data_IF_249144127007
#
_entry.id   IF_249144127007
#
_cell.length_a   1.000
_cell.length_b   1.000
_cell.length_c   1.000
_cell.angle_alpha   90.00
_cell.angle_beta   90.00
_cell.angle_gamma   90.00
#
_symmetry.space_group_name_H-M   'P 1'
#
loop_
_entity.id
_entity.type
_entity.pdbx_description
1 polymer ?
#
# COMPACT_ATOMS: atom_id res chain seq x y z
N UNK A 1 42.82 68.18 -27.62
CA UNK A 1 42.83 67.84 -26.37
C UNK A 1 41.69 66.94 -25.90
N UNK A 2 41.75 65.77 -25.24
CA UNK A 2 41.38 64.63 -25.20
C UNK A 2 40.36 64.67 -23.82
N UNK A 3 38.91 63.79 -24.27
CA UNK A 3 37.85 64.23 -23.28
C UNK A 3 37.61 62.09 -22.62
N UNK A 4 37.71 62.49 -21.38
CA UNK A 4 37.56 61.25 -20.44
C UNK A 4 36.01 60.64 -21.13
N UNK A 5 36.19 59.78 -21.13
CA UNK A 5 34.74 58.89 -20.55
C UNK A 5 35.15 57.72 -20.13
N UNK A 6 35.11 57.40 -18.57
CA UNK A 6 34.77 55.98 -17.79
C UNK A 6 33.56 55.71 -17.81
N UNK A 7 34.01 54.08 -17.36
CA UNK A 7 32.79 52.95 -17.53
C UNK A 7 33.15 51.90 -16.61
N UNK A 8 32.78 52.27 -15.28
CA UNK A 8 32.44 50.98 -14.29
C UNK A 8 31.65 49.97 -14.19
N UNK A 9 31.71 48.65 -14.60
CA UNK A 9 30.92 47.93 -14.59
C UNK A 9 30.51 47.23 -13.01
N UNK A 10 29.97 47.41 -12.17
CA UNK A 10 30.16 46.57 -10.96
C UNK A 10 29.18 45.41 -11.19
N UNK A 11 29.50 43.84 -11.25
CA UNK A 11 28.91 42.71 -11.31
C UNK A 11 28.19 42.48 -9.95
N UNK A 12 27.08 43.03 -9.78
CA UNK A 12 26.35 42.34 -8.19
C UNK A 12 25.72 40.94 -8.50
N UNK A 13 26.33 40.17 -8.24
CA UNK A 13 26.37 38.68 -8.10
C UNK A 13 24.98 38.17 -7.05
N UNK A 14 23.44 38.56 -7.87
CA UNK A 14 22.62 37.33 -6.96
C UNK A 14 22.82 36.41 -6.67
N UNK A 15 23.26 36.01 -5.64
CA UNK A 15 23.42 34.25 -4.77
C UNK A 15 21.78 33.84 -4.83
N UNK A 16 20.83 33.43 -5.94
CA UNK A 16 19.94 32.79 -5.58
C UNK A 16 19.74 31.49 -4.58
N UNK A 17 19.68 31.64 -3.73
CA UNK A 17 19.94 30.18 -2.16
C UNK A 17 18.10 29.42 -2.92
N UNK A 18 18.21 28.50 -3.96
CA UNK A 18 17.15 27.59 -4.14
C UNK A 18 17.25 26.65 -3.27
N UNK A 19 15.84 26.88 -1.93
CA UNK A 19 15.82 26.16 -1.13
C UNK A 19 15.21 24.77 -2.07
N UNK A 20 15.53 24.11 -1.97
CA UNK A 20 15.23 22.39 -2.94
C UNK A 20 14.43 21.84 -1.20
N UNK A 21 12.90 22.22 -1.34
CA UNK A 21 11.89 21.23 -0.36
C UNK A 21 12.18 20.06 -0.81
N UNK A 22 12.67 18.95 -0.48
CA UNK A 22 12.61 17.38 -0.67
C UNK A 22 11.14 17.22 -0.39
N UNK A 23 10.53 16.56 -1.23
CA UNK A 23 9.31 15.83 -1.54
C UNK A 23 9.27 15.15 0.02
N UNK A 24 7.97 15.69 1.06
CA UNK A 24 7.37 14.84 1.58
C UNK A 24 6.89 13.63 0.89
N UNK A 25 7.49 12.47 1.20
CA UNK A 25 6.92 10.72 0.79
C UNK A 25 5.49 10.95 1.61
N UNK A 26 4.41 11.28 0.48
CA UNK A 26 3.23 10.97 0.85
C UNK A 26 2.83 9.84 1.92
N UNK A 27 1.84 9.77 2.60
CA UNK A 27 1.39 9.01 3.75
C UNK A 27 1.18 7.75 2.91
N UNK A 28 1.13 6.23 3.01
CA UNK A 28 0.80 5.13 2.50
C UNK A 28 0.24 4.02 3.03
N UNK A 29 -0.62 3.47 3.14
CA UNK A 29 -1.46 2.81 4.40
C UNK A 29 -0.83 1.37 3.79
N UNK A 30 0.06 0.64 3.89
CA UNK A 30 0.55 -0.86 3.71
C UNK A 30 -0.45 -2.05 3.58
N UNK A 31 -0.52 -2.21 2.38
CA UNK A 31 -1.01 -3.76 2.29
C UNK A 31 0.00 -5.18 2.46
N UNK A 32 -0.53 -5.64 3.48
CA UNK A 32 0.32 -7.02 3.35
C UNK A 32 -0.65 -7.99 2.77
N UNK A 33 -0.20 -9.42 2.37
CA UNK A 33 -1.57 -10.30 1.65
C UNK A 33 -0.47 -11.53 2.28
N UNK A 34 -1.18 -12.65 2.61
CA UNK A 34 -1.21 -13.48 3.33
C UNK A 34 -1.40 -14.65 2.28
N UNK A 35 -0.64 -15.85 1.23
CA UNK A 35 -1.26 -16.63 0.43
C UNK A 35 -1.05 -18.27 0.95
N UNK A 36 -2.30 -18.83 0.87
CA UNK A 36 -2.44 -20.38 1.55
C UNK A 36 -2.72 -20.89 0.42
N UNK A 37 -2.84 -22.11 0.68
CA UNK A 37 -3.94 -23.31 -0.48
C UNK A 37 -5.25 -22.30 -0.91
N UNK A 38 -5.47 -22.29 -1.95
CA UNK A 38 -6.24 -21.61 -2.66
C UNK A 38 -7.63 -20.75 -1.59
N UNK A 39 -6.13 -20.07 -1.20
CA UNK A 39 -6.55 -18.96 -0.34
C UNK A 39 -5.68 -17.82 0.17
N UNK A 40 -6.88 -17.06 -0.05
CA UNK A 40 -5.61 -15.20 -0.31
C UNK A 40 -6.13 -14.01 0.94
N UNK A 41 -5.60 -13.96 2.12
CA UNK A 41 -5.96 -13.33 3.18
C UNK A 41 -4.91 -11.38 2.41
N UNK A 42 -6.15 -10.38 2.82
CA UNK A 42 -5.64 -8.98 2.67
C UNK A 42 -5.55 -8.69 4.03
N UNK A 43 -4.64 -7.80 4.56
CA UNK A 43 -4.51 -6.89 6.08
C UNK A 43 -3.72 -5.56 5.48
N UNK A 44 -5.00 -4.50 5.91
CA UNK A 44 -4.48 -2.98 5.33
C UNK A 44 -4.12 -2.69 6.76
N UNK A 45 -2.91 -1.76 6.81
CA UNK A 45 -2.57 -1.42 8.29
C UNK A 45 -2.27 0.23 8.18
N UNK A 46 -2.79 0.86 8.60
CA UNK A 46 -3.53 2.15 9.06
C UNK A 46 -2.67 2.81 10.10
N UNK A 47 -1.69 2.91 9.70
CA UNK A 47 -0.41 3.79 10.35
C UNK A 47 -0.61 5.02 10.74
N UNK A 48 -1.83 5.77 10.52
CA UNK A 48 -1.86 6.99 10.86
C UNK A 48 -2.91 7.30 12.12
N UNK A 49 -2.87 8.63 12.35
CA UNK A 49 -3.71 8.55 14.03
C UNK A 49 -5.42 9.06 13.04
N UNK A 50 -5.65 9.09 11.88
CA UNK A 50 -7.46 9.37 11.31
C UNK A 50 -8.07 7.99 11.17
N UNK A 51 -8.86 7.88 10.98
CA UNK A 51 -9.50 6.45 10.32
C UNK A 51 -9.61 6.39 8.98
N UNK A 52 -9.49 5.28 8.29
CA UNK A 52 -9.68 5.35 6.60
C UNK A 52 -10.23 4.16 6.77
N UNK A 53 -10.68 4.22 5.17
CA UNK A 53 -11.36 3.14 4.25
C UNK A 53 -10.66 2.58 3.33
N UNK A 54 -10.60 1.30 3.04
CA UNK A 54 -9.52 0.93 2.20
C UNK A 54 -10.45 -0.24 1.28
N UNK A 55 -10.04 -0.21 0.17
CA UNK A 55 -10.04 -1.61 -0.93
C UNK A 55 -9.00 -2.50 -1.74
N UNK A 56 -9.11 -3.32 -2.25
CA UNK A 56 -8.05 -4.25 -2.66
C UNK A 56 -8.94 -4.55 -4.06
N UNK A 57 -8.47 -4.58 -5.21
CA UNK A 57 -8.94 -5.19 -6.03
C UNK A 57 -7.69 -5.98 -6.93
N UNK A 58 -7.72 -7.55 -6.61
CA UNK A 58 -7.24 -8.89 -7.11
C UNK A 58 -7.23 -9.13 -9.02
N UNK A 59 -6.36 -9.10 -9.19
CA UNK A 59 -6.17 -9.41 -11.08
C UNK A 59 -5.72 -10.92 -11.43
N UNK A 60 -6.17 -11.77 -11.25
CA UNK A 60 -4.79 -13.01 -11.93
C UNK A 60 -6.03 -13.89 -12.85
N UNK A 61 -5.97 -15.25 -12.52
CA UNK A 61 -6.97 -16.30 -13.09
C UNK A 61 -8.43 -16.08 -13.20
N UNK A 62 -8.73 -15.43 -11.94
CA UNK A 62 -10.32 -14.82 -11.76
C UNK A 62 -9.64 -13.32 -11.03
N UNK A 63 -10.49 -12.32 -11.29
CA UNK A 63 -11.08 -11.15 -10.56
C UNK A 63 -11.44 -10.72 -9.71
N UNK A 64 -11.04 -10.16 -8.29
CA UNK A 64 -12.43 -9.85 -7.43
C UNK A 64 -11.61 -8.86 -6.47
N UNK A 65 -12.48 -7.90 -6.14
CA UNK A 65 -12.68 -6.92 -4.96
C UNK A 65 -12.49 -7.35 -3.99
N UNK A 66 -11.94 -6.65 -2.61
CA UNK A 66 -12.31 -6.55 -1.05
C UNK A 66 -13.41 -5.53 -1.51
N UNK A 67 -14.47 -5.79 0.03
CA UNK A 67 -15.20 -4.84 0.56
C UNK A 67 -14.52 -3.48 0.84
N UNK A 68 -14.74 -2.44 0.60
CA UNK A 68 -15.09 -1.74 1.63
C UNK A 68 -14.64 -1.75 3.13
N UNK A 69 -13.53 -1.54 3.55
CA UNK A 69 -13.00 -2.06 5.14
C UNK A 69 -12.95 -0.67 5.53
N UNK A 70 -13.56 -0.46 6.49
CA UNK A 70 -13.39 0.57 7.45
C UNK A 70 -11.71 -0.07 8.53
N UNK A 71 -10.72 1.07 8.05
CA UNK A 71 -9.52 0.73 8.92
C UNK A 71 -9.40 1.17 10.09
N UNK A 72 -9.29 1.63 11.71
CA UNK A 72 -9.31 2.34 12.50
C UNK A 72 -7.97 2.84 12.50
N UNK A 73 -8.11 3.98 13.32
CA UNK A 73 -6.72 4.75 13.72
C UNK A 73 -5.13 3.95 14.17
N UNK A 74 -4.15 4.09 13.93
CA UNK A 74 -3.37 3.12 14.54
C UNK A 74 -3.45 1.90 14.42
N UNK A 75 -4.11 0.88 13.29
CA UNK A 75 -4.63 -0.31 13.71
C UNK A 75 -4.51 -1.23 11.90
N UNK A 76 -5.11 -2.56 12.09
CA UNK A 76 -5.16 -3.31 11.17
C UNK A 76 -6.30 -4.06 11.05
N UNK A 77 -7.17 -4.31 9.63
CA UNK A 77 -8.23 -4.64 9.28
C UNK A 77 -7.72 -5.90 8.25
N UNK A 78 -8.57 -7.34 8.52
CA UNK A 78 -8.13 -8.24 7.46
C UNK A 78 -9.31 -8.74 6.99
N UNK A 79 -9.21 -9.00 5.64
CA UNK A 79 -10.25 -9.83 4.49
C UNK A 79 -9.84 -10.96 4.21
N UNK A 80 -10.31 -11.97 4.43
CA UNK A 80 -9.99 -13.47 3.69
C UNK A 80 -10.53 -14.07 2.77
N UNK A 81 -10.24 -14.52 1.42
CA UNK A 81 -10.97 -15.21 0.63
C UNK A 81 -10.31 -16.65 0.45
N UNK A 82 -10.99 -17.31 0.33
CA UNK A 82 -11.25 -19.30 -0.26
C UNK A 82 -11.44 -18.75 -1.51
N UNK A 83 -11.09 -20.42 -1.88
CA UNK A 83 -11.40 -20.59 -3.27
C UNK A 83 -11.01 -20.08 -3.99
N UNK A 84 -9.78 -19.91 -4.02
CA UNK A 84 -9.18 -18.91 -4.99
C UNK A 84 -8.29 -19.58 -5.75
N UNK A 85 -8.18 -19.45 -7.26
CA UNK A 85 -7.87 -20.38 -8.25
C UNK A 85 -5.89 -20.12 -8.03
N UNK A 86 -5.52 -21.02 -8.00
CA UNK A 86 -3.66 -21.23 -8.28
C UNK A 86 -3.62 -20.19 -9.12
N UNK A 87 -2.38 -19.29 -8.80
CA UNK A 87 -1.40 -18.27 -10.32
C UNK A 87 -1.58 -17.16 -9.87
N UNK A 88 -0.58 -16.30 -10.78
CA UNK A 88 -0.51 -14.98 -10.03
C UNK A 88 -1.36 -13.89 -10.29
N UNK A 89 -1.08 -12.64 -9.60
CA UNK A 89 -2.55 -11.76 -8.97
C UNK A 89 -1.72 -11.20 -8.78
N UNK A 90 -2.28 -9.63 -9.58
CA UNK A 90 -1.88 -8.48 -9.47
C UNK A 90 -3.04 -7.83 -8.17
N UNK A 91 -2.39 -7.00 -7.14
CA UNK A 91 -3.40 -6.30 -6.38
C UNK A 91 -2.71 -5.30 -6.51
N UNK A 92 -4.18 -4.10 -6.22
CA UNK A 92 -3.56 -2.91 -6.17
C UNK A 92 -4.78 -2.30 -5.13
N UNK A 93 -4.58 -1.66 -4.39
CA UNK A 93 -5.47 -0.86 -3.63
C UNK A 93 -4.98 0.34 -3.10
N UNK A 94 -6.09 0.81 -2.62
CA UNK A 94 -6.31 2.43 -2.07
C UNK A 94 -7.14 2.44 -1.02
N UNK A 95 -6.59 3.36 0.15
CA UNK A 95 -7.16 4.15 0.81
C UNK A 95 -7.55 5.66 0.84
N UNK A 96 -8.69 5.26 1.43
CA UNK A 96 -9.16 7.10 1.33
C UNK A 96 -8.14 8.22 2.01
N UNK A 97 -7.48 9.15 1.47
CA UNK A 97 -6.85 10.10 1.51
C UNK A 97 -5.47 9.74 1.54
N UNK A 98 -4.78 8.57 0.95
CA UNK A 98 -3.78 8.03 0.77
C UNK A 98 -3.04 7.21 -0.49
N UNK A 99 -2.16 7.00 -0.54
CA UNK A 99 -1.22 6.62 -2.45
C UNK A 99 -2.27 5.10 -2.32
N UNK A 100 -2.57 4.89 -3.69
CA UNK A 100 -2.56 4.13 -4.35
C UNK A 100 -1.03 3.18 -4.23
N UNK A 101 -0.98 1.96 -3.61
CA UNK A 101 -0.48 0.60 -3.55
C UNK A 101 -0.59 -0.42 -5.01
N UNK A 102 0.41 -1.05 -4.98
CA UNK A 102 0.31 -2.47 -6.20
C UNK A 102 1.58 -3.67 -5.58
N UNK A 103 0.83 -4.24 -5.67
CA UNK A 103 1.53 -6.04 -5.79
C UNK A 103 1.41 -7.23 -6.44
N UNK A 104 2.67 -7.96 -6.53
CA UNK A 104 1.92 -9.09 -7.08
C UNK A 104 2.38 -10.22 -6.21
N UNK A 105 1.46 -11.11 -6.19
CA UNK A 105 1.19 -12.28 -5.18
C UNK A 105 1.28 -13.84 -6.20
N UNK A 106 1.48 -14.91 -5.76
CA UNK A 106 1.26 -15.98 -6.55
C UNK A 106 0.42 -17.00 -4.90
N UNK A 107 -0.91 -17.36 -5.48
CA UNK A 107 -1.53 -18.05 -5.01
C UNK A 107 -1.01 -19.49 -5.05
N UNK A 108 -0.88 -20.96 -4.44
CA UNK A 108 -0.64 -22.13 -4.62
C UNK A 108 -1.98 -23.14 -4.14
N UNK A 109 -1.74 -24.18 -4.54
CA UNK A 109 -2.74 -24.95 -5.01
C UNK A 109 -3.36 -25.41 -6.19
N UNK A 110 -4.66 -25.84 -6.14
CA UNK A 110 -5.25 -26.61 -7.30
C UNK A 110 -5.90 -25.60 -8.20
N UNK A 111 -5.90 -25.51 -9.37
CA UNK A 111 -6.75 -24.99 -10.55
C UNK A 111 -8.09 -24.86 -10.34
N UNK A 112 -8.95 -24.02 -9.96
CA UNK A 112 -9.92 -23.79 -9.94
C UNK A 112 -11.04 -23.46 -11.17
N UNK A 113 -11.58 -24.07 -12.18
CA UNK A 113 -12.16 -23.47 -13.11
C UNK A 113 -13.61 -22.62 -12.89
N UNK A 114 -13.84 -21.95 -13.13
CA UNK A 114 -15.38 -21.42 -12.54
C UNK A 114 -15.84 -20.78 -11.49
N UNK A 115 -14.66 -21.35 -10.67
CA UNK A 115 -15.38 -20.72 -9.46
C UNK A 115 -14.75 -19.61 -8.77
N UNK A 116 -16.01 -18.44 -8.41
CA UNK A 116 -15.19 -17.26 -7.57
C UNK A 116 -15.16 -17.41 -6.61
N UNK A 117 -14.15 -16.90 -6.21
CA UNK A 117 -13.57 -17.05 -4.91
C UNK A 117 -14.66 -16.10 -3.79
N UNK A 118 -14.81 -17.06 -2.64
CA UNK A 118 -15.53 -16.47 -1.32
C UNK A 118 -15.16 -15.68 -0.40
N UNK A 119 -15.52 -15.41 0.47
CA UNK A 119 -15.20 -14.78 1.57
C UNK A 119 -15.18 -15.61 2.75
N UNK A 120 -14.21 -15.61 3.63
CA UNK A 120 -13.86 -16.92 4.17
C UNK A 120 -12.70 -16.59 5.52
N UNK A 121 -12.73 -17.72 6.34
CA UNK A 121 -11.53 -17.56 7.21
C UNK A 121 -10.98 -18.17 6.37
N UNK A 122 -9.28 -17.48 6.47
CA UNK A 122 -8.11 -17.70 5.46
C UNK A 122 -7.41 -19.02 6.66
N UNK A 123 -6.81 -19.70 6.59
CA UNK A 123 -6.07 -20.47 7.55
C UNK A 123 -4.51 -20.02 7.27
N UNK A 124 -4.16 -19.38 8.51
CA UNK A 124 -3.06 -18.72 8.55
C UNK A 124 -2.00 -20.14 8.25
N UNK A 125 -1.51 -20.07 6.96
CA UNK A 125 -0.03 -20.78 6.82
C UNK A 125 0.90 -21.33 8.17
N UNK A 126 0.99 -22.41 8.71
CA UNK A 126 2.00 -22.70 9.69
C UNK A 126 2.99 -21.89 8.95
N UNK A 127 3.35 -21.35 9.99
CA UNK A 127 4.56 -19.86 9.83
C UNK A 127 5.19 -18.84 9.50
N UNK A 128 4.43 -17.75 9.92
CA UNK A 128 5.01 -16.40 10.03
C UNK A 128 4.61 -15.89 11.26
N UNK A 129 4.91 -16.33 12.81
CA UNK A 129 4.13 -15.38 14.04
C UNK A 129 4.82 -14.00 13.88
N UNK A 130 3.95 -13.12 13.36
CA UNK A 130 4.36 -11.19 13.43
C UNK A 130 3.91 -11.94 15.14
N UNK A 131 4.53 -12.17 15.99
CA UNK A 131 4.49 -12.03 17.40
C UNK A 131 4.05 -10.15 17.86
N UNK A 132 2.74 -9.96 17.69
CA UNK A 132 2.25 -8.73 18.56
C UNK A 132 1.66 -9.20 19.59
N UNK A 133 2.45 -8.84 20.37
CA UNK A 133 2.05 -8.54 22.08
C UNK A 133 0.88 -7.39 22.14
N UNK A 134 0.13 -8.29 23.16
CA UNK A 134 -1.25 -7.52 23.68
C UNK A 134 -1.99 -8.33 24.35
N UNK A 135 -1.96 -8.85 25.30
CA UNK A 135 -2.56 -8.81 26.81
C UNK A 135 -4.27 -8.72 27.02
N UNK A 136 -4.05 -9.54 28.34
CA UNK A 136 -5.82 -9.51 28.97
C UNK A 136 -6.46 -10.17 28.30
N UNK A 137 -7.48 -10.98 28.84
CA UNK A 137 -7.87 -11.10 30.55
C UNK A 137 -8.67 -12.86 30.87
N UNK A 138 -8.48 -13.26 31.93
CA UNK A 138 -8.95 -13.62 33.01
C UNK A 138 -8.32 -14.26 33.94
#
# INVERSE_FOLDING_TARGET
MRKTTQILTSAVGVVAVSMLTAPTAAAAVPLHTETGTNSLKFTFVNNDNDITTCEAYAAGPVSFRTPATRVPARSAASVGFVDVPAGNYVINWACRGFEQGKRTVTVSGAPLTGVTPQRGAVPSAPGRGVGTGSAGSS
#
